data_IF_347811034684
#
_entry.id   IF_347811034684
#
_cell.length_a   1.000
_cell.length_b   1.000
_cell.length_c   1.000
_cell.angle_alpha   90.00
_cell.angle_beta   90.00
_cell.angle_gamma   90.00
#
_symmetry.space_group_name_H-M   'P 1'
#
loop_
_entity.id
_entity.type
_entity.pdbx_description
1 polymer ?
#
# COMPACT_ATOMS: atom_id res chain seq x y z
N UNK A 1 -12.75 -7.32 14.56
CA UNK A 1 -14.65 -7.55 14.00
C UNK A 1 -14.24 -8.80 13.56
N UNK A 2 -13.73 -9.38 12.35
CA UNK A 2 -13.93 -10.66 11.81
C UNK A 2 -13.77 -11.99 12.42
N UNK A 3 -11.71 -11.47 12.91
CA UNK A 3 -11.22 -12.65 13.75
C UNK A 3 -12.09 -12.90 15.26
N UNK A 4 -12.75 -11.80 15.78
CA UNK A 4 -13.50 -11.66 17.06
C UNK A 4 -14.53 -12.49 16.90
N UNK A 5 -15.42 -12.32 15.79
CA UNK A 5 -16.62 -12.80 15.45
C UNK A 5 -16.72 -14.54 15.36
N UNK A 6 -15.19 -14.71 15.76
CA UNK A 6 -14.70 -16.37 15.55
C UNK A 6 -14.70 -16.89 14.22
N UNK A 7 -14.74 -16.73 12.76
CA UNK A 7 -14.66 -16.63 11.71
C UNK A 7 -13.15 -17.04 11.42
N UNK A 8 -13.07 -17.88 10.60
CA UNK A 8 -11.71 -18.21 9.90
C UNK A 8 -10.88 -17.01 8.80
N UNK A 9 -10.01 -16.71 8.50
CA UNK A 9 -9.69 -15.58 7.64
C UNK A 9 -8.17 -16.12 7.51
N UNK A 10 -8.04 -15.65 6.11
CA UNK A 10 -6.80 -15.66 5.33
C UNK A 10 -6.06 -13.90 5.67
N UNK A 11 -4.94 -13.92 5.77
CA UNK A 11 -4.58 -12.61 5.44
C UNK A 11 -2.59 -12.56 4.99
N UNK A 12 -2.83 -12.48 3.44
CA UNK A 12 -1.45 -11.65 3.33
C UNK A 12 -0.99 -10.15 3.90
N UNK A 13 0.30 -9.99 4.16
CA UNK A 13 0.67 -8.84 4.71
C UNK A 13 1.93 -8.61 3.74
N UNK A 14 2.60 -7.74 3.00
CA UNK A 14 3.26 -7.23 2.72
C UNK A 14 4.11 -5.94 3.44
N UNK A 15 5.41 -6.29 3.18
CA UNK A 15 6.19 -5.12 3.92
C UNK A 15 6.88 -4.02 3.24
N UNK A 16 6.84 -4.28 1.84
CA UNK A 16 7.87 -3.55 0.80
C UNK A 16 7.07 -1.79 0.83
N UNK A 17 5.54 -1.65 0.98
CA UNK A 17 5.05 -0.14 1.39
C UNK A 17 5.38 0.37 2.46
N UNK A 18 4.88 0.22 4.01
CA UNK A 18 5.11 0.37 4.81
C UNK A 18 6.62 0.44 5.51
N UNK A 19 7.74 -0.61 5.13
CA UNK A 19 8.73 -0.17 5.65
C UNK A 19 9.97 -0.02 4.62
N UNK A 20 9.40 0.11 3.54
CA UNK A 20 10.22 0.53 1.93
C UNK A 20 11.39 -1.00 1.70
N UNK A 21 10.53 -1.72 2.23
CA UNK A 21 11.38 -2.84 1.82
C UNK A 21 10.96 -3.72 0.30
N UNK A 22 11.05 -3.11 -0.56
CA UNK A 22 10.32 -3.34 -1.72
C UNK A 22 11.46 -4.44 -2.54
N UNK A 23 12.42 -4.45 -2.72
CA UNK A 23 13.44 -5.06 -3.18
C UNK A 23 13.39 -6.46 -2.31
N UNK A 24 13.33 -6.13 -1.38
CA UNK A 24 13.58 -7.91 -0.24
C UNK A 24 12.60 -8.81 -0.30
N UNK A 25 11.57 -8.47 -0.62
CA UNK A 25 10.76 -9.51 -0.82
C UNK A 25 9.62 -9.91 0.07
N UNK A 26 9.59 -9.47 0.98
CA UNK A 26 9.18 -9.80 2.45
C UNK A 26 7.44 -9.59 3.09
N UNK A 27 7.38 -10.34 3.20
CA UNK A 27 5.84 -10.48 3.32
C UNK A 27 5.25 -11.76 4.49
N UNK A 28 4.06 -12.55 4.88
CA UNK A 28 3.49 -13.14 5.60
C UNK A 28 2.00 -13.32 5.47
N UNK A 29 1.89 -15.16 5.69
CA UNK A 29 0.74 -15.40 4.93
C UNK A 29 -0.08 -15.74 6.46
N UNK A 30 -0.83 -15.57 6.82
CA UNK A 30 -1.26 -15.60 8.23
C UNK A 30 -2.73 -16.42 8.08
N UNK A 31 -3.06 -17.92 8.70
CA UNK A 31 -4.00 -18.45 8.43
C UNK A 31 -4.92 -18.24 10.38
N UNK A 32 -6.05 -17.84 9.99
CA UNK A 32 -6.70 -17.97 11.71
C UNK A 32 -7.31 -18.87 11.26
N UNK A 33 -7.55 -20.37 12.40
CA UNK A 33 -8.05 -21.39 12.47
C UNK A 33 -8.87 -21.46 13.76
N UNK A 34 -10.06 -22.12 13.45
CA UNK A 34 -10.88 -21.91 14.90
C UNK A 34 -10.76 -22.67 16.11
N UNK A 35 -9.36 -24.16 15.92
CA UNK A 35 -8.72 -24.58 16.75
C UNK A 35 -7.23 -24.88 16.57
N UNK A 36 -6.38 -24.33 17.46
CA UNK A 36 -5.23 -25.59 17.51
C UNK A 36 -4.70 -25.92 16.76
N UNK A 37 -5.24 -27.53 16.83
CA UNK A 37 -5.35 -28.64 15.72
C UNK A 37 -5.15 -28.68 14.59
N UNK A 38 -6.30 -27.62 14.08
CA UNK A 38 -6.56 -27.00 12.36
C UNK A 38 -5.36 -26.34 11.93
N UNK A 39 -4.70 -25.11 12.72
CA UNK A 39 -3.84 -24.48 12.60
C UNK A 39 -2.77 -25.43 12.29
N UNK A 40 -2.44 -26.18 13.21
CA UNK A 40 -1.08 -27.04 12.56
C UNK A 40 -1.36 -28.28 11.52
N UNK A 41 -2.59 -28.30 11.33
CA UNK A 41 -2.82 -29.47 10.38
C UNK A 41 -2.49 -28.35 8.89
N UNK A 42 -3.15 -27.20 8.98
CA UNK A 42 -2.80 -26.51 7.94
C UNK A 42 -1.81 -26.08 7.80
N UNK A 43 -0.40 -25.58 8.80
CA UNK A 43 0.84 -25.14 8.94
C UNK A 43 1.67 -26.49 8.48
N UNK A 44 1.17 -27.62 7.97
CA UNK A 44 1.84 -28.93 6.94
C UNK A 44 1.63 -28.90 6.00
N UNK A 45 0.64 -28.79 5.69
CA UNK A 45 -0.32 -28.56 4.22
C UNK A 45 0.90 -27.02 3.72
N UNK A 46 0.74 -26.01 3.74
CA UNK A 46 1.49 -25.34 3.56
C UNK A 46 3.07 -25.25 3.07
N UNK A 47 3.43 -26.06 4.49
CA UNK A 47 4.98 -26.25 4.26
C UNK A 47 5.01 -26.62 2.83
N UNK A 48 4.62 -28.30 2.88
CA UNK A 48 4.21 -29.15 1.40
C UNK A 48 3.99 -28.06 0.03
N UNK A 49 3.51 -27.16 0.45
CA UNK A 49 3.68 -26.18 -1.12
C UNK A 49 4.28 -25.41 -1.05
N UNK A 50 4.83 -24.90 -0.10
CA UNK A 50 6.07 -23.70 -0.20
C UNK A 50 7.01 -24.43 -0.84
N UNK A 51 7.34 -25.24 0.15
CA UNK A 51 8.73 -26.52 -0.89
C UNK A 51 9.34 -26.79 -2.02
N UNK A 52 8.11 -26.76 -3.10
CA UNK A 52 8.22 -27.02 -4.37
C UNK A 52 8.63 -25.37 -5.05
N UNK A 53 7.74 -24.50 -4.30
CA UNK A 53 7.74 -23.46 -5.26
C UNK A 53 9.25 -22.88 -5.04
N UNK A 54 9.71 -22.62 -4.02
CA UNK A 54 10.89 -21.63 -3.86
C UNK A 54 11.81 -22.23 -2.40
N UNK A 55 11.47 -23.56 -1.74
CA UNK A 55 12.11 -24.21 -0.96
C UNK A 55 12.03 -23.27 0.12
N UNK A 56 12.97 -22.28 0.80
CA UNK A 56 12.39 -21.33 1.80
C UNK A 56 12.92 -19.67 1.44
N UNK A 57 12.19 -19.02 2.01
CA UNK A 57 12.11 -17.61 2.13
C UNK A 57 13.13 -16.73 2.52
N UNK A 58 13.52 -15.77 1.78
CA UNK A 58 15.00 -14.93 1.90
C UNK A 58 14.93 -14.50 3.34
N UNK A 59 15.84 -14.66 3.85
CA UNK A 59 16.02 -14.45 5.66
C UNK A 59 16.66 -13.32 5.92
N UNK A 60 17.18 -12.15 4.88
CA UNK A 60 17.31 -10.22 5.00
C UNK A 60 16.13 -9.75 5.48
N UNK A 61 15.64 -9.27 4.72
CA UNK A 61 13.85 -8.34 4.73
C UNK A 61 13.51 -8.71 6.22
N UNK A 62 13.36 -10.67 5.95
CA UNK A 62 12.38 -10.60 7.54
C UNK A 62 13.19 -9.99 8.67
N UNK A 63 14.80 -10.38 8.57
CA UNK A 63 15.53 -10.19 9.99
C UNK A 63 15.29 -8.27 10.33
N UNK A 64 15.57 -7.67 9.02
CA UNK A 64 15.04 -6.49 9.29
C UNK A 64 13.78 -5.83 9.66
N UNK A 65 12.50 -6.77 9.42
CA UNK A 65 11.49 -7.19 9.84
C UNK A 65 11.35 -7.18 11.09
N UNK A 66 11.58 -8.31 11.83
CA UNK A 66 11.66 -9.09 13.17
C UNK A 66 12.63 -8.33 14.07
N UNK A 67 13.96 -7.21 13.56
CA UNK A 67 14.44 -6.24 14.79
C UNK A 67 13.42 -5.10 15.11
N UNK A 68 13.08 -4.80 13.82
CA UNK A 68 12.50 -3.22 14.23
C UNK A 68 11.14 -3.62 14.86
N UNK A 69 10.23 -4.44 14.82
CA UNK A 69 9.13 -5.12 15.29
C UNK A 69 9.30 -5.34 16.84
N UNK A 70 10.87 -6.11 17.25
CA UNK A 70 11.13 -6.64 18.82
C UNK A 70 11.38 -5.54 19.66
N UNK A 71 12.05 -4.25 19.25
CA UNK A 71 12.62 -3.47 19.65
C UNK A 71 11.61 -2.43 20.15
N UNK A 72 11.30 -1.84 21.09
CA UNK A 72 10.37 -0.58 21.35
C UNK A 72 10.25 0.30 20.99
N UNK A 73 12.04 0.72 20.96
CA UNK A 73 12.41 1.94 20.50
C UNK A 73 12.56 2.25 18.87
N UNK A 74 12.57 1.04 18.34
CA UNK A 74 12.87 1.05 16.57
C UNK A 74 11.62 0.65 16.09
N UNK A 75 10.80 0.48 16.90
CA UNK A 75 9.20 0.38 16.52
C UNK A 75 8.48 1.62 16.71
N UNK A 76 8.84 2.36 18.04
CA UNK A 76 8.25 3.85 17.86
C UNK A 76 8.82 4.88 16.83
N UNK A 77 9.99 4.62 16.57
CA UNK A 77 10.72 5.25 15.54
C UNK A 77 9.70 5.02 14.12
N UNK A 78 9.90 3.76 13.80
CA UNK A 78 8.86 3.80 12.31
C UNK A 78 7.83 3.84 12.24
N UNK A 79 6.91 4.08 13.56
CA UNK A 79 5.57 4.42 13.44
C UNK A 79 5.43 5.85 12.99
N UNK A 80 6.64 6.66 13.82
CA UNK A 80 6.48 8.08 13.20
C UNK A 80 6.88 8.37 12.05
N UNK A 81 7.40 7.89 11.40
CA UNK A 81 7.87 7.84 9.75
C UNK A 81 7.21 7.32 8.85
N UNK A 82 5.81 6.57 9.50
CA UNK A 82 5.70 5.78 8.58
C UNK A 82 3.95 6.82 9.10
N UNK A 83 3.55 6.94 9.99
CA UNK A 83 2.62 8.31 10.11
C UNK A 83 3.03 9.30 9.41
N UNK A 84 4.19 9.95 9.35
CA UNK A 84 4.89 11.22 8.13
C UNK A 84 4.36 11.13 6.96
N UNK A 85 5.08 9.78 6.54
CA UNK A 85 4.74 9.05 5.22
C UNK A 85 3.03 9.03 4.59
N UNK A 86 2.27 8.83 5.56
CA UNK A 86 0.90 8.83 5.51
C UNK A 86 0.28 10.49 5.39
N UNK A 87 0.67 11.21 6.31
CA UNK A 87 -0.07 12.62 6.82
C UNK A 87 0.76 13.25 5.00
N UNK A 88 1.61 13.33 4.80
CA UNK A 88 2.55 13.76 2.94
C UNK A 88 1.54 13.53 2.09
N UNK A 89 0.98 11.91 1.85
CA UNK A 89 0.10 11.79 0.96
C UNK A 89 -1.65 12.65 1.09
N UNK A 90 -1.83 12.56 2.36
CA UNK A 90 -3.32 13.44 2.33
C UNK A 90 -3.10 14.76 2.35
N UNK A 91 -2.02 15.45 2.64
CA UNK A 91 -1.69 16.29 2.63
C UNK A 91 -1.59 16.88 0.79
N UNK A 92 -0.72 16.30 -0.01
CA UNK A 92 -0.70 16.21 -1.26
C UNK A 92 -2.15 16.37 -2.15
N UNK A 93 -2.81 14.91 -1.58
CA UNK A 93 -4.47 15.14 -2.14
C UNK A 93 -5.27 16.06 -1.80
N UNK A 94 -5.13 16.99 -0.89
CA UNK A 94 -5.77 18.42 -0.21
C UNK A 94 -5.17 19.36 -1.13
N UNK A 95 -3.78 19.19 -1.45
CA UNK A 95 -2.85 20.91 -2.56
C UNK A 95 -3.80 20.47 -3.95
N UNK A 96 -3.78 19.01 -4.55
CA UNK A 96 -3.92 18.70 -6.03
C UNK A 96 -5.54 19.21 -5.66
N UNK A 97 -6.41 18.96 -5.26
CA UNK A 97 -7.84 19.40 -4.64
C UNK A 97 -7.88 20.67 -5.08
N UNK A 98 -7.09 21.60 -4.07
CA UNK A 98 -7.57 23.15 -3.98
C UNK A 98 -6.96 23.65 -5.49
N UNK A 99 -5.56 22.92 -5.92
CA UNK A 99 -5.39 23.52 -7.21
C UNK A 99 -6.47 23.08 -8.28
N UNK A 100 -7.12 21.93 -8.32
CA UNK A 100 -8.22 21.61 -9.72
C UNK A 100 -9.02 22.67 -9.04
N UNK A 101 -9.70 22.85 -7.91
CA UNK A 101 -11.14 23.89 -7.57
C UNK A 101 -10.29 25.38 -8.05
N UNK A 102 -9.69 25.73 -7.96
CA UNK A 102 -9.09 27.32 -7.94
C UNK A 102 -8.66 27.47 -9.44
N UNK A 103 -8.27 26.02 -9.93
CA UNK A 103 -8.66 26.61 -11.86
C UNK A 103 -10.16 26.78 -12.52
N UNK A 104 -10.76 26.38 -11.57
CA UNK A 104 -12.81 26.50 -12.09
C UNK A 104 -13.06 24.91 -12.97
N UNK A 105 -12.06 24.10 -12.48
CA UNK A 105 -11.66 22.54 -13.36
C UNK A 105 -13.61 21.59 -13.12
N UNK A 106 -14.44 21.78 -14.69
CA UNK A 106 -15.27 21.08 -14.37
C UNK A 106 -15.64 19.72 -13.80
N UNK A 107 -16.34 19.36 -13.42
CA UNK A 107 -17.00 18.03 -12.54
C UNK A 107 -16.43 18.11 -10.81
N UNK A 108 -17.14 17.53 -10.06
CA UNK A 108 -16.82 16.54 -9.00
C UNK A 108 -15.34 16.26 -8.53
N UNK A 109 -14.76 16.82 -8.13
CA UNK A 109 -13.10 16.05 -7.54
C UNK A 109 -13.35 16.06 -6.02
N UNK A 110 -14.24 15.84 -5.49
CA UNK A 110 -14.19 15.83 -4.23
C UNK A 110 -13.54 14.19 -3.90
N UNK A 111 -13.62 12.95 -4.91
CA UNK A 111 -13.33 11.97 -4.45
C UNK A 111 -11.57 11.64 -4.72
N UNK A 112 -10.61 12.54 -4.94
CA UNK A 112 -9.33 13.22 -4.36
C UNK A 112 -8.86 12.92 -3.04
N UNK A 113 -9.98 13.64 -2.50
CA UNK A 113 -9.81 13.75 -0.92
C UNK A 113 -10.50 12.56 0.18
N UNK A 114 -11.08 12.18 -0.44
CA UNK A 114 -12.02 10.64 0.13
C UNK A 114 -11.60 9.48 -0.10
N UNK A 115 -10.34 8.88 -0.74
CA UNK A 115 -9.96 7.88 -1.19
C UNK A 115 -8.62 7.83 0.02
N UNK A 116 -8.54 6.67 0.18
CA UNK A 116 -7.36 6.16 1.39
C UNK A 116 -6.09 5.66 0.21
N UNK A 117 -4.98 5.41 0.86
CA UNK A 117 -3.59 5.42 0.63
C UNK A 117 -2.93 5.51 -0.78
N UNK A 118 -1.97 5.26 -1.00
CA UNK A 118 -1.17 5.62 -2.31
C UNK A 118 -1.33 5.75 -3.55
N UNK A 119 -3.05 5.97 -3.96
CA UNK A 119 -3.34 5.59 -5.25
C UNK A 119 -4.68 6.37 -5.59
N UNK A 120 -4.99 7.26 -6.52
CA UNK A 120 -6.13 8.13 -6.94
C UNK A 120 -6.41 7.74 -8.15
N UNK A 121 -7.67 7.19 -8.27
CA UNK A 121 -8.33 6.75 -9.35
C UNK A 121 -9.20 8.46 -9.59
N UNK A 122 -8.28 9.00 -10.57
CA UNK A 122 -8.38 10.74 -11.03
C UNK A 122 -9.86 10.44 -11.45
N UNK A 123 -10.37 9.77 -12.27
CA UNK A 123 -11.89 9.41 -13.10
C UNK A 123 -11.37 10.01 -14.70
N UNK A 124 -10.24 10.27 -15.05
CA UNK A 124 -9.66 10.60 -16.60
C UNK A 124 -10.19 9.59 -17.46
N UNK A 125 -10.26 9.55 -18.31
CA UNK A 125 -10.80 8.27 -19.40
C UNK A 125 -9.19 8.07 -20.41
N UNK A 126 -9.11 7.03 -20.95
CA UNK A 126 -8.33 6.78 -21.53
C UNK A 126 -7.66 8.05 -22.58
N UNK A 127 -8.33 8.57 -23.41
CA UNK A 127 -8.14 9.37 -24.38
C UNK A 127 -7.47 10.67 -23.17
N UNK A 128 -8.39 11.19 -22.36
CA UNK A 128 -7.38 12.11 -21.46
C UNK A 128 -6.48 11.64 -20.74
N UNK A 129 -6.22 10.67 -20.68
CA UNK A 129 -4.80 9.86 -19.84
C UNK A 129 -3.49 10.25 -21.04
N UNK A 130 -3.55 9.83 -21.96
CA UNK A 130 -2.91 10.36 -23.85
C UNK A 130 -2.77 11.22 -23.90
N UNK A 131 -3.66 12.13 -23.85
CA UNK A 131 -3.60 13.81 -23.81
C UNK A 131 -2.34 14.19 -22.62
N UNK A 132 -2.42 14.06 -21.08
CA UNK A 132 -2.02 14.26 -20.17
C UNK A 132 -0.59 14.02 -20.54
N UNK A 133 -0.28 12.67 -21.44
CA UNK A 133 1.37 12.09 -21.21
C UNK A 133 1.87 12.78 -22.52
N UNK A 134 0.79 13.07 -23.89
CA UNK A 134 1.71 13.63 -25.00
C UNK A 134 1.84 15.12 -24.86
N UNK A 135 1.17 15.71 -24.24
CA UNK A 135 1.12 17.05 -24.25
C UNK A 135 1.90 17.82 -22.87
N UNK A 136 1.71 16.97 -22.11
CA UNK A 136 2.09 17.84 -20.43
C UNK A 136 2.91 16.55 -19.60
N UNK A 137 3.55 15.70 -20.71
CA UNK A 137 4.42 14.47 -19.84
C UNK A 137 3.75 14.09 -18.54
N UNK A 138 2.93 14.29 -18.59
CA UNK A 138 2.45 13.69 -17.27
C UNK A 138 1.64 12.11 -17.20
N UNK A 139 2.47 11.11 -16.63
CA UNK A 139 2.55 10.00 -16.92
C UNK A 139 1.29 9.06 -15.75
N UNK A 140 0.61 8.31 -16.18
CA UNK A 140 -0.40 7.79 -15.37
C UNK A 140 -0.75 6.41 -15.96
N UNK A 141 -1.58 5.47 -15.44
CA UNK A 141 -2.19 4.66 -15.53
C UNK A 141 -3.60 4.41 -16.71
N UNK A 142 -3.06 3.61 -18.10
CA UNK A 142 -4.44 3.86 -18.82
C UNK A 142 -5.50 3.86 -17.90
N UNK A 143 -6.34 3.62 -16.83
CA UNK A 143 -7.05 3.53 -16.23
C UNK A 143 -7.62 4.67 -15.40
N UNK A 144 -6.59 5.95 -15.29
CA UNK A 144 -6.28 7.34 -14.79
C UNK A 144 -5.68 7.04 -13.31
N UNK A 145 -5.48 5.81 -12.70
CA UNK A 145 -4.97 5.95 -11.46
C UNK A 145 -3.42 6.31 -11.35
N UNK A 146 -3.15 7.45 -10.54
CA UNK A 146 -2.41 8.20 -10.26
C UNK A 146 -1.57 7.80 -8.70
N UNK A 147 -0.53 7.56 -9.08
CA UNK A 147 0.50 7.31 -7.49
C UNK A 147 0.86 8.86 -6.53
N UNK A 148 0.02 9.40 -5.64
CA UNK A 148 0.35 10.54 -4.93
C UNK A 148 1.23 10.76 -4.34
N UNK A 149 2.17 9.33 -4.20
CA UNK A 149 3.68 9.70 -3.64
C UNK A 149 4.40 10.30 -4.43
N UNK A 150 4.22 10.26 -6.09
CA UNK A 150 4.43 10.98 -7.55
C UNK A 150 4.92 12.47 -7.28
N UNK A 151 3.58 13.17 -6.47
CA UNK A 151 3.43 14.52 -6.64
C UNK A 151 3.94 14.87 -5.73
N UNK A 152 4.49 16.41 -5.61
CA UNK A 152 5.52 17.30 -5.21
C UNK A 152 4.60 18.61 -5.24
N UNK A 153 5.13 19.85 -4.36
CA UNK A 153 4.55 20.84 -4.27
C UNK A 153 5.58 21.71 -6.17
N UNK A 154 6.18 21.56 -6.45
CA UNK A 154 6.79 21.69 -7.87
C UNK A 154 5.29 21.08 -8.93
N UNK A 155 5.21 20.50 -8.69
CA UNK A 155 4.64 19.72 -10.47
C UNK A 155 3.01 19.84 -9.93
N UNK A 156 2.46 20.34 -8.85
CA UNK A 156 0.84 20.68 -8.68
C UNK A 156 0.41 22.07 -9.82
N UNK A 157 1.50 22.44 -10.11
CA UNK A 157 1.83 24.47 -10.61
C UNK A 157 1.48 23.67 -12.12
#
# INVERSE_FOLDING_TARGET
MFAADGGELLVAQSYAKNMGLYGERVGALTIVCKAADVASRVESQLKLVIRPMYSNPPIHGASIVATILRDRNLYDEWTVELKAMADRIISMRQQLFDAIQSRGTPGDWSHIIKQIGMFTFTGLNSQQVAFMTKEYHIYMTSDGSVAQFLIRKHNIL
#
